data_IF_682812947282
#
_entry.id   IF_682812947282
#
_cell.length_a   1.000
_cell.length_b   1.000
_cell.length_c   1.000
_cell.angle_alpha   90.00
_cell.angle_beta   90.00
_cell.angle_gamma   90.00
#
_symmetry.space_group_name_H-M   'P 1'
#
loop_
_entity.id
_entity.type
_entity.pdbx_description
1 polymer ?
#
# COMPACT_ATOMS: atom_id res chain seq x y z
N UNK A 1 -14.76 3.96 -22.73
CA UNK A 1 -15.17 2.30 -23.00
C UNK A 1 -15.28 2.36 -24.18
N UNK A 2 -16.27 3.13 -24.82
CA UNK A 2 -16.51 2.86 -26.61
C UNK A 2 -15.57 3.02 -27.60
N UNK A 3 -15.04 3.66 -27.16
CA UNK A 3 -13.60 3.96 -27.78
C UNK A 3 -12.40 2.63 -28.43
N UNK A 4 -12.88 1.58 -27.03
CA UNK A 4 -12.04 0.41 -26.36
C UNK A 4 -12.28 -0.27 -26.94
N UNK A 5 -14.38 -0.20 -27.07
CA UNK A 5 -14.82 -1.48 -27.40
C UNK A 5 -15.67 -2.41 -26.00
N UNK A 6 -15.03 -1.80 -24.88
CA UNK A 6 -15.47 -2.06 -23.58
C UNK A 6 -17.02 -1.98 -22.96
N UNK A 7 -17.73 -3.14 -22.92
CA UNK A 7 -19.34 -3.12 -22.37
C UNK A 7 -19.92 -3.33 -21.35
N UNK A 8 -18.07 -3.58 -20.61
CA UNK A 8 -18.57 -4.01 -18.89
C UNK A 8 -17.48 -2.72 -17.95
N UNK A 9 -17.73 -2.15 -16.91
CA UNK A 9 -16.65 -1.38 -16.22
C UNK A 9 -15.87 -2.11 -15.46
N UNK A 10 -15.73 -3.54 -15.14
CA UNK A 10 -14.78 -4.61 -15.22
C UNK A 10 -13.53 -4.81 -16.20
N UNK A 11 -14.39 -4.59 -17.55
CA UNK A 11 -13.28 -4.88 -18.34
C UNK A 11 -12.41 -3.65 -18.80
N UNK A 12 -12.53 -2.66 -18.20
CA UNK A 12 -11.94 -1.14 -17.58
C UNK A 12 -10.85 -1.56 -16.98
N UNK A 13 -11.52 -2.43 -15.50
CA UNK A 13 -10.63 -2.08 -14.86
C UNK A 13 -9.46 -3.26 -15.07
N UNK A 14 -9.82 -4.27 -15.70
CA UNK A 14 -8.91 -5.28 -15.83
C UNK A 14 -7.83 -4.68 -16.77
N UNK A 15 -8.32 -4.29 -17.76
CA UNK A 15 -7.31 -3.62 -19.14
C UNK A 15 -6.25 -2.78 -18.57
N UNK A 16 -6.71 -1.79 -17.40
CA UNK A 16 -5.97 -1.14 -16.60
C UNK A 16 -4.85 -1.78 -16.00
N UNK A 17 -5.59 -2.92 -15.16
CA UNK A 17 -4.60 -3.39 -14.70
C UNK A 17 -3.79 -4.44 -15.31
N UNK A 18 -4.08 -5.02 -16.41
CA UNK A 18 -3.01 -5.43 -17.25
C UNK A 18 -2.04 -4.49 -18.04
N UNK A 19 -2.71 -3.07 -18.44
CA UNK A 19 -1.39 -1.96 -18.76
C UNK A 19 -0.53 -1.62 -17.74
N UNK A 20 -0.60 -1.44 -16.41
CA UNK A 20 0.52 -1.56 -15.40
C UNK A 20 1.22 -2.65 -15.17
N UNK A 21 0.92 -4.06 -15.13
CA UNK A 21 1.58 -5.31 -15.04
C UNK A 21 2.32 -5.25 -16.38
N UNK A 22 1.67 -5.67 -17.03
CA UNK A 22 2.52 -5.79 -18.83
C UNK A 22 3.01 -4.86 -18.84
N UNK A 23 4.08 -4.81 -18.70
CA UNK A 23 5.35 -3.20 -19.36
C UNK A 23 6.68 -4.29 -19.32
N UNK A 24 7.51 -3.89 -20.52
CA UNK A 24 8.94 -4.28 -20.73
C UNK A 24 9.72 -2.97 -20.66
N UNK A 25 9.18 -2.06 -19.86
CA UNK A 25 10.34 -0.37 -19.96
C UNK A 25 11.37 -0.87 -18.89
N UNK A 26 12.41 -0.10 -19.81
CA UNK A 26 14.11 -0.26 -19.25
C UNK A 26 13.84 1.00 -18.10
N UNK A 27 13.32 1.92 -17.96
CA UNK A 27 13.33 2.96 -16.93
C UNK A 27 11.80 3.42 -16.11
N UNK A 28 11.90 4.13 -15.29
CA UNK A 28 10.61 4.78 -14.61
C UNK A 28 9.80 6.16 -15.63
N UNK A 29 11.08 6.36 -16.68
CA UNK A 29 10.31 7.38 -17.47
C UNK A 29 9.42 6.70 -18.68
N UNK A 30 9.90 6.04 -19.08
CA UNK A 30 9.89 4.99 -20.03
C UNK A 30 8.38 4.39 -19.55
N UNK A 31 8.58 3.97 -18.33
CA UNK A 31 7.16 3.37 -17.76
C UNK A 31 5.71 4.31 -17.74
N UNK A 32 6.23 5.50 -17.03
CA UNK A 32 5.21 6.39 -16.82
C UNK A 32 4.65 6.66 -18.27
N UNK A 33 5.47 6.64 -19.41
CA UNK A 33 4.92 7.58 -20.36
C UNK A 33 4.14 6.66 -20.87
N UNK A 34 4.45 5.18 -21.05
CA UNK A 34 3.78 4.39 -21.30
C UNK A 34 2.12 3.79 -20.61
N UNK A 35 1.86 3.93 -19.86
CA UNK A 35 1.12 3.72 -18.23
C UNK A 35 0.34 5.32 -19.02
N UNK A 36 0.31 6.57 -18.96
CA UNK A 36 -0.10 7.81 -20.04
C UNK A 36 -1.05 6.86 -21.25
N UNK A 37 -0.51 6.23 -21.95
CA UNK A 37 -1.17 6.36 -23.16
C UNK A 37 -2.11 4.63 -23.27
N UNK A 38 -1.71 3.97 -22.13
CA UNK A 38 -2.28 2.69 -22.09
C UNK A 38 -3.37 2.12 -21.51
N UNK A 39 -3.35 3.55 -19.87
CA UNK A 39 -4.17 3.03 -19.06
C UNK A 39 -5.03 4.39 -18.97
N UNK A 40 -6.18 4.37 -18.11
CA UNK A 40 -7.33 5.39 -18.08
C UNK A 40 -6.54 6.40 -17.00
N UNK A 41 -6.41 7.93 -17.80
CA UNK A 41 -5.51 9.16 -17.28
C UNK A 41 -5.24 8.82 -15.47
N UNK A 42 -6.85 8.54 -14.86
CA UNK A 42 -6.81 9.10 -13.52
C UNK A 42 -5.91 7.59 -12.71
N UNK A 43 -6.35 6.26 -13.41
CA UNK A 43 -5.59 4.85 -13.18
C UNK A 43 -4.07 5.09 -13.12
N UNK A 44 -3.64 6.08 -14.14
CA UNK A 44 -1.94 6.27 -14.71
C UNK A 44 -1.49 7.12 -13.78
N UNK A 45 -2.00 7.94 -13.61
CA UNK A 45 -1.71 9.21 -12.27
C UNK A 45 -1.88 8.67 -10.94
N UNK A 46 -2.92 7.47 -10.51
CA UNK A 46 -2.85 7.16 -9.25
C UNK A 46 -1.47 5.86 -9.15
N UNK A 47 -1.28 4.89 -10.16
CA UNK A 47 -0.52 3.97 -10.06
C UNK A 47 0.93 4.86 -9.92
N UNK A 48 1.45 6.08 -10.49
CA UNK A 48 2.40 6.69 -10.61
C UNK A 48 2.90 7.28 -9.34
N UNK A 49 1.28 7.58 -8.80
CA UNK A 49 1.48 8.40 -7.39
C UNK A 49 1.98 6.98 -5.94
N UNK A 50 1.53 6.10 -6.34
CA UNK A 50 1.44 5.14 -5.20
C UNK A 50 2.97 4.27 -5.35
N UNK A 51 3.32 3.89 -6.89
CA UNK A 51 4.78 3.59 -7.09
C UNK A 51 6.04 4.13 -6.60
N UNK A 52 5.70 5.82 -7.07
CA UNK A 52 6.55 6.84 -6.56
C UNK A 52 6.84 7.33 -4.95
N UNK A 53 5.91 7.18 -4.41
CA UNK A 53 5.22 7.51 -2.91
C UNK A 53 5.48 7.01 -2.00
N UNK A 54 4.99 5.60 -2.23
CA UNK A 54 4.58 4.58 -1.46
C UNK A 54 5.20 3.43 -1.59
N UNK A 55 5.45 2.62 -0.60
CA UNK A 55 5.79 1.03 -0.32
C UNK A 55 5.45 0.32 0.29
N UNK A 56 5.17 -1.23 -0.32
CA UNK A 56 4.57 -1.86 0.43
C UNK A 56 5.08 -2.75 1.82
N UNK A 57 4.51 -2.54 2.95
CA UNK A 57 4.58 -3.90 3.48
C UNK A 57 3.26 -4.82 4.14
N UNK A 58 3.71 -5.69 4.82
CA UNK A 58 3.34 -7.41 4.89
C UNK A 58 2.46 -6.96 6.39
N UNK A 59 1.87 -7.35 6.30
CA UNK A 59 1.35 -7.16 7.99
C UNK A 59 0.58 -8.40 8.68
N UNK A 60 0.59 -9.06 9.93
CA UNK A 60 -0.07 -10.13 10.16
C UNK A 60 -0.08 -9.49 11.72
N UNK A 61 -1.34 -10.33 12.64
CA UNK A 61 -1.41 -10.26 13.56
C UNK A 61 -0.42 -10.84 14.59
N UNK A 62 -0.34 -10.38 15.88
CA UNK A 62 0.60 -10.94 16.81
C UNK A 62 0.29 -11.97 17.25
N UNK A 63 -1.60 -11.77 17.65
CA UNK A 63 -2.33 -12.72 18.58
C UNK A 63 -2.91 -14.02 16.95
N UNK A 64 -3.05 -15.26 17.72
CA UNK A 64 -3.95 -15.84 16.96
C UNK A 64 -5.13 -15.95 16.39
N UNK A 65 -5.73 -15.40 17.59
CA UNK A 65 -7.04 -14.75 17.84
C UNK A 65 -7.63 -13.68 16.95
N UNK A 66 -6.97 -12.45 16.79
CA UNK A 66 -7.22 -11.47 15.70
C UNK A 66 -6.95 -11.49 14.59
N UNK A 67 -7.82 -10.99 13.80
CA UNK A 67 -8.19 -11.01 12.58
C UNK A 67 -8.23 -9.07 12.02
N UNK A 68 -8.41 -9.28 10.62
CA UNK A 68 -8.40 -8.10 10.10
C UNK A 68 -9.94 -8.35 9.31
N UNK A 69 -10.86 -7.10 9.72
CA UNK A 69 -11.69 -7.30 8.86
C UNK A 69 -11.84 -6.93 7.72
N UNK A 70 -12.67 -8.16 7.28
CA UNK A 70 -13.13 -8.12 5.53
C UNK A 70 -14.21 -7.65 5.39
N UNK A 71 -14.20 -6.43 4.35
CA UNK A 71 -15.52 -5.90 4.05
C UNK A 71 -15.89 -5.85 2.25
N UNK A 72 -17.11 -6.40 1.90
CA UNK A 72 -17.57 -6.77 0.70
C UNK A 72 -17.45 -5.23 0.02
N UNK A 73 -17.14 -3.67 0.42
CA UNK A 73 -16.98 -2.63 -0.01
C UNK A 73 -15.70 -2.17 0.20
N UNK A 74 -14.82 -2.56 0.95
CA UNK A 74 -13.50 -1.87 1.19
C UNK A 74 -12.69 -1.88 -0.26
N UNK A 75 -12.54 -1.39 -1.58
CA UNK A 75 -12.40 -0.92 -2.16
C UNK A 75 -11.03 0.59 -1.80
N UNK A 76 -9.74 0.40 -2.17
CA UNK A 76 -9.04 2.07 -1.95
C UNK A 76 -9.24 2.14 -0.38
N UNK A 77 -9.34 1.44 0.55
CA UNK A 77 -9.03 1.63 1.69
C UNK A 77 -7.75 2.68 1.89
N UNK A 78 -8.06 4.06 2.61
CA UNK A 78 -7.12 4.70 3.21
C UNK A 78 -7.05 5.46 4.32
N UNK A 79 -5.70 5.90 4.40
CA UNK A 79 -5.86 6.59 6.24
C UNK A 79 -4.94 7.96 5.84
N UNK A 80 -5.88 8.45 6.36
CA UNK A 80 -5.27 10.02 6.11
C UNK A 80 -6.07 11.16 6.67
N UNK A 81 -6.30 12.51 6.76
CA UNK A 81 -7.31 13.49 6.82
C UNK A 81 -8.13 13.41 5.41
N UNK A 82 -9.37 13.75 5.76
CA UNK A 82 -10.77 13.77 4.94
C UNK A 82 -10.57 15.11 4.27
N UNK A 83 -9.72 15.39 4.14
CA UNK A 83 -9.92 16.53 2.95
C UNK A 83 -10.04 16.69 1.24
N UNK A 84 -11.26 16.95 0.71
CA UNK A 84 -11.62 16.65 -0.65
C UNK A 84 -10.31 17.56 -1.11
N UNK A 85 -10.39 18.26 -0.72
CA UNK A 85 -9.05 20.05 -1.37
C UNK A 85 -7.62 19.45 -1.17
N UNK A 86 -7.77 18.69 -0.47
CA UNK A 86 -6.12 18.52 -0.17
C UNK A 86 -5.99 17.11 0.47
N UNK A 87 -5.82 16.55 -0.92
CA UNK A 87 -5.65 14.59 -0.61
C UNK A 87 -4.50 14.15 0.00
N UNK A 88 -4.53 13.80 1.02
CA UNK A 88 -3.12 13.31 1.77
C UNK A 88 -3.61 11.80 2.20
N UNK A 89 -2.93 10.65 1.70
CA UNK A 89 -3.31 9.52 1.64
C UNK A 89 -1.84 8.94 2.66
N UNK A 90 -1.59 8.84 4.55
CA UNK A 90 -0.53 8.49 4.35
C UNK A 90 -0.11 6.62 4.70
N UNK A 91 -1.38 5.68 4.37
CA UNK A 91 -1.41 4.49 3.86
C UNK A 91 -2.33 4.35 3.12
N UNK A 92 -2.13 2.96 2.08
CA UNK A 92 -3.71 2.64 1.36
C UNK A 92 -3.61 0.93 2.15
N UNK A 93 -4.55 0.65 2.42
CA UNK A 93 -4.61 -0.86 2.94
C UNK A 93 -5.79 -1.87 2.43
N UNK A 94 -4.99 -2.76 1.57
CA UNK A 94 -5.65 -3.63 0.85
C UNK A 94 -5.52 -5.04 2.08
N UNK A 95 -6.30 -5.87 2.31
CA UNK A 95 -7.05 -6.60 3.29
C UNK A 95 -6.64 -7.75 2.47
N UNK A 96 -6.05 -8.84 2.50
CA UNK A 96 -5.96 -10.13 1.65
C UNK A 96 -6.36 -11.32 1.92
N UNK A 97 -6.77 -11.27 3.44
CA UNK A 97 -7.27 -12.13 4.32
C UNK A 97 -7.26 -11.65 5.73
N UNK A 98 -8.30 -12.55 6.41
CA UNK A 98 -8.23 -12.15 7.60
C UNK A 98 -6.97 -11.99 8.65
N UNK A 99 -5.92 -12.73 8.24
CA UNK A 99 -4.51 -12.81 8.76
C UNK A 99 -3.59 -12.04 8.42
N UNK A 100 -3.90 -11.27 6.81
CA UNK A 100 -2.83 -10.98 6.40
C UNK A 100 -3.34 -9.73 5.52
N UNK A 101 -2.56 -8.52 5.60
CA UNK A 101 -2.72 -7.07 5.14
C UNK A 101 -1.44 -6.58 4.14
N UNK A 102 -1.79 -5.92 3.49
CA UNK A 102 -0.97 -5.33 2.56
C UNK A 102 -0.97 -3.89 2.89
N UNK A 103 0.02 -2.83 3.50
CA UNK A 103 0.01 -1.63 3.20
C UNK A 103 0.99 -1.21 2.81
N UNK A 104 0.67 0.01 1.31
CA UNK A 104 1.41 0.62 0.76
C UNK A 104 1.66 2.07 1.96
N UNK A 105 2.75 1.98 2.56
CA UNK A 105 2.93 2.83 3.37
C UNK A 105 3.38 4.72 3.29
N UNK A 106 3.58 5.62 3.21
CA UNK A 106 3.92 6.68 2.74
C UNK A 106 5.74 6.58 2.58
N UNK A 107 6.55 7.10 1.78
CA UNK A 107 7.85 6.92 1.93
C UNK A 107 8.52 7.88 2.76
N UNK A 108 7.23 8.98 2.78
CA UNK A 108 7.74 10.33 4.13
C UNK A 108 7.85 9.75 5.55
N UNK A 109 6.87 8.96 5.87
CA UNK A 109 7.04 8.17 7.63
C UNK A 109 8.25 7.97 7.91
N UNK A 110 8.30 7.81 8.93
CA UNK A 110 9.24 6.88 9.68
C UNK A 110 9.66 5.99 9.21
N UNK A 111 11.08 5.16 9.01
CA UNK A 111 11.61 3.92 8.79
C UNK A 111 12.79 3.33 9.45
N UNK A 112 13.29 2.81 10.00
CA UNK A 112 14.05 2.30 11.34
C UNK A 112 15.69 2.05 10.58
N UNK A 113 15.85 2.41 9.45
CA UNK A 113 17.10 1.78 8.36
C UNK A 113 17.43 2.85 8.07
N UNK A 114 16.80 3.29 7.27
CA UNK A 114 16.79 4.83 6.33
C UNK A 114 17.40 6.00 7.20
N UNK A 115 16.49 6.10 8.30
CA UNK A 115 16.53 7.61 9.22
C UNK A 115 17.09 7.53 10.55
N UNK A 116 18.10 6.52 10.05
CA UNK A 116 19.45 6.05 10.90
C UNK A 116 20.60 7.21 10.26
N UNK A 117 20.35 7.21 9.09
CA UNK A 117 20.82 8.47 8.85
C UNK A 117 20.23 9.73 8.93
N UNK A 118 20.84 10.92 9.49
CA UNK A 118 20.53 12.04 9.84
C UNK A 118 19.59 12.84 8.78
N UNK A 119 20.79 12.85 7.82
CA UNK A 119 20.78 13.79 6.41
C UNK A 119 18.61 13.68 5.73
N UNK A 120 19.00 12.16 6.00
CA UNK A 120 18.03 11.52 5.29
C UNK A 120 16.72 11.18 6.06
N UNK A 121 16.51 11.67 7.48
CA UNK A 121 15.44 11.83 8.34
C UNK A 121 15.22 12.94 8.54
N UNK A 122 15.79 13.91 7.98
CA UNK A 122 15.72 15.60 8.16
C UNK A 122 14.92 15.56 6.98
N UNK A 123 15.64 15.41 5.97
CA UNK A 123 14.92 15.52 4.38
C UNK A 123 13.65 14.97 4.40
N UNK A 124 13.12 14.15 4.75
CA UNK A 124 11.70 13.29 5.31
C UNK A 124 11.36 14.59 5.93
N UNK A 125 11.74 14.84 6.90
CA UNK A 125 10.78 15.44 8.12
C UNK A 125 10.43 17.22 7.17
N UNK A 126 11.47 17.52 6.71
CA UNK A 126 10.92 18.66 5.68
C UNK A 126 9.73 18.40 4.60
N UNK A 127 10.24 17.40 3.58
CA UNK A 127 9.39 17.11 2.64
C UNK A 127 7.93 17.02 3.08
N UNK A 128 7.88 16.42 4.30
CA UNK A 128 6.59 15.67 5.08
C UNK A 128 5.47 17.03 5.68
N UNK A 129 6.54 18.21 6.14
CA UNK A 129 5.84 19.22 6.41
C UNK A 129 5.19 19.85 5.34
N UNK A 130 6.18 19.91 4.05
CA UNK A 130 5.36 20.08 2.73
C UNK A 130 4.70 19.65 2.23
N UNK A 131 4.68 18.45 2.26
CA UNK A 131 3.47 17.47 1.79
C UNK A 131 1.86 17.93 2.90
N UNK A 132 1.62 18.39 3.82
CA UNK A 132 1.04 18.66 4.36
C UNK A 132 0.26 20.20 4.71
N UNK A 133 1.04 20.96 4.00
CA UNK A 133 0.87 22.22 3.43
C UNK A 133 -0.36 23.08 2.69
N UNK A 134 -1.30 21.74 2.02
CA UNK A 134 -1.80 22.29 1.24
C UNK A 134 -3.44 22.20 2.56
N UNK A 135 -3.54 21.22 3.47
CA UNK A 135 -4.33 20.87 4.30
C UNK A 135 -4.93 21.85 5.48
N UNK A 136 -6.09 22.35 5.62
CA UNK A 136 -6.63 23.66 6.58
C UNK A 136 -6.10 23.15 7.48
N UNK A 137 -5.88 22.24 8.19
CA UNK A 137 -5.32 22.28 9.80
C UNK A 137 -4.14 21.10 9.43
N UNK A 138 -2.76 21.72 8.74
CA UNK A 138 -1.73 20.65 8.96
C UNK A 138 -1.41 20.28 9.93
N UNK A 139 -1.09 21.08 11.34
CA UNK A 139 -0.51 20.44 12.92
C UNK A 139 -1.70 19.57 13.45
N UNK A 140 -2.70 19.39 12.97
CA UNK A 140 -3.73 18.28 13.61
C UNK A 140 -3.30 17.07 12.31
N UNK A 141 -2.81 17.19 11.15
CA UNK A 141 -2.87 15.72 10.55
C UNK A 141 -1.43 14.95 10.49
N UNK A 142 -1.94 13.88 11.20
CA UNK A 142 -1.02 12.91 11.51
C UNK A 142 -1.40 11.53 11.37
N UNK A 143 -0.54 10.52 10.91
CA UNK A 143 -0.88 9.31 10.88
C UNK A 143 -0.99 8.35 11.96
N UNK A 144 -2.29 7.61 12.08
CA UNK A 144 -2.02 7.07 13.29
C UNK A 144 -0.73 5.66 13.54
N UNK A 145 -0.15 5.14 12.01
CA UNK A 145 0.44 4.39 12.26
C UNK A 145 1.97 4.64 12.18
N UNK A 146 2.06 6.49 12.24
CA UNK A 146 3.32 7.29 12.10
C UNK A 146 4.58 6.37 12.95
N UNK A 147 4.26 5.99 13.83
CA UNK A 147 5.55 5.37 14.85
C UNK A 147 5.59 3.25 14.55
N UNK A 148 4.78 3.16 13.75
CA UNK A 148 4.72 1.60 13.25
C UNK A 148 6.16 1.24 12.67
N UNK A 149 6.30 0.05 13.67
CA UNK A 149 8.14 0.05 13.53
C UNK A 149 8.54 -1.10 12.01
N UNK A 150 8.64 -0.63 11.23
CA UNK A 150 8.56 -1.28 9.80
C UNK A 150 10.01 -0.70 8.68
N UNK A 151 9.95 -1.74 8.37
CA UNK A 151 11.33 -1.89 7.31
C UNK A 151 10.46 -1.98 5.67
N UNK A 152 11.41 -0.61 5.34
CA UNK A 152 11.50 -1.24 3.35
C UNK A 152 11.40 -2.06 3.05
N UNK A 153 10.89 -2.57 1.77
CA UNK A 153 11.17 -3.98 1.07
C UNK A 153 12.71 -3.37 0.55
N UNK A 154 13.78 -4.46 0.67
CA UNK A 154 14.90 -4.04 -0.23
C UNK A 154 15.50 -5.26 -1.25
N UNK A 155 16.23 -4.89 -2.09
CA UNK A 155 16.56 -6.04 -2.83
C UNK A 155 18.29 -6.72 -2.39
N UNK A 156 18.08 -8.35 -2.80
CA UNK A 156 19.51 -8.43 -1.87
C UNK A 156 19.54 -9.91 -2.23
N UNK A 157 20.88 -10.61 -1.74
CA UNK A 157 21.15 -12.08 -2.29
C UNK A 157 20.97 -12.61 -0.76
N UNK A 158 20.81 -13.89 -1.04
CA UNK A 158 20.34 -14.50 0.14
C UNK A 158 21.77 -15.69 0.04
N UNK A 159 22.55 -15.41 0.94
CA UNK A 159 23.86 -16.92 1.30
C UNK A 159 23.09 -18.11 2.03
N UNK A 160 22.94 -19.11 1.45
CA UNK A 160 22.63 -20.16 2.73
C UNK A 160 24.10 -20.70 3.85
N UNK A 161 24.20 -19.96 4.52
CA UNK A 161 25.09 -20.25 5.42
C UNK A 161 24.60 -22.02 6.06
N UNK A 162 25.30 -23.23 5.27
CA UNK A 162 24.82 -24.18 5.73
C UNK A 162 24.76 -24.44 7.12
N UNK A 163 24.13 -24.15 7.73
CA UNK A 163 23.41 -24.15 9.12
C UNK A 163 21.83 -23.97 9.18
N UNK A 164 21.54 -23.31 8.06
CA UNK A 164 19.73 -23.42 7.50
C UNK A 164 19.71 -21.87 8.06
N UNK A 165 20.40 -20.73 8.75
CA UNK A 165 20.44 -19.67 8.70
C UNK A 165 20.61 -19.10 7.50
N UNK A 166 19.64 -18.19 7.35
CA UNK A 166 19.29 -17.79 5.65
C UNK A 166 19.92 -15.85 6.38
N UNK A 167 21.07 -15.31 5.82
CA UNK A 167 21.65 -14.42 6.17
C UNK A 167 21.43 -13.32 4.56
N UNK A 168 20.70 -12.33 4.57
CA UNK A 168 20.75 -11.36 3.74
C UNK A 168 21.81 -10.42 3.58
N UNK A 169 22.54 -10.34 2.42
CA UNK A 169 23.49 -9.52 2.00
C UNK A 169 23.38 -8.55 1.05
N UNK A 170 22.92 -7.46 1.77
CA UNK A 170 22.91 -6.40 0.60
C UNK A 170 24.33 -6.02 -0.01
N UNK A 171 24.68 -6.47 -1.22
CA UNK A 171 25.84 -6.06 -1.77
C UNK A 171 25.49 -4.76 -3.02
N UNK A 172 26.62 -3.88 -2.39
CA UNK A 172 26.06 -2.40 -3.20
C UNK A 172 26.72 -2.34 -4.76
N UNK A 173 26.82 -3.60 -5.17
CA UNK A 173 26.93 -3.46 -6.74
C UNK A 173 25.83 -4.20 -7.61
N UNK A 174 25.11 -3.12 -8.44
CA UNK A 174 24.64 -3.30 -9.09
C UNK A 174 22.84 -4.67 -9.37
N UNK A 175 22.04 -4.19 -9.36
CA UNK A 175 21.24 -5.61 -9.81
C UNK A 175 21.25 -6.23 -10.43
N UNK A 176 21.02 -7.66 -9.84
CA UNK A 176 21.52 -8.49 -10.72
C UNK A 176 20.65 -9.80 -10.68
N UNK A 177 20.56 -10.45 -12.81
CA UNK A 177 19.36 -11.83 -12.63
C UNK A 177 19.03 -12.42 -11.89
N UNK A 178 19.70 -12.91 -10.38
CA UNK A 178 19.50 -13.43 -9.06
C UNK A 178 19.27 -12.45 -8.16
N UNK A 179 18.93 -11.40 -8.24
CA UNK A 179 18.45 -10.47 -6.58
C UNK A 179 16.85 -10.99 -6.62
N UNK A 180 16.32 -10.98 -5.40
CA UNK A 180 15.23 -11.20 -4.78
C UNK A 180 14.94 -9.69 -4.03
N UNK A 181 13.68 -9.42 -4.66
CA UNK A 181 13.03 -8.47 -3.79
C UNK A 181 12.60 -8.60 -2.49
N UNK A 182 12.73 -8.63 -1.61
CA UNK A 182 12.45 -9.20 0.33
C UNK A 182 11.24 -8.26 0.88
N UNK A 183 9.94 -9.05 0.71
CA UNK A 183 9.05 -8.07 1.38
C UNK A 183 8.97 -8.97 2.85
N UNK A 184 9.31 -7.82 3.97
CA UNK A 184 9.48 -8.76 5.67
C UNK A 184 7.67 -8.69 6.04
N UNK A 185 7.62 -9.96 6.36
CA UNK A 185 6.11 -10.15 7.34
C UNK A 185 6.15 -9.51 8.79
N UNK A 186 5.63 -8.53 9.11
CA UNK A 186 5.47 -7.75 10.85
C UNK A 186 4.25 -8.60 11.23
N UNK A 187 4.19 -8.85 12.39
CA UNK A 187 3.80 -9.37 13.42
C UNK A 187 3.44 -7.67 13.67
N UNK A 188 2.22 -7.28 13.55
CA UNK A 188 1.86 -6.19 14.45
C UNK A 188 1.14 -6.49 15.73
N UNK A 189 0.83 -5.33 17.09
CA UNK A 189 0.38 -5.94 18.21
C UNK A 189 -0.95 -5.75 18.02
N UNK A 190 -1.78 -5.86 18.79
CA UNK A 190 -3.27 -5.78 19.32
C UNK A 190 -3.79 -4.00 18.94
N UNK A 191 -3.19 -3.44 19.01
CA UNK A 191 -3.04 -1.70 19.53
C UNK A 191 -3.51 -1.76 17.72
N UNK A 192 -2.31 -1.86 16.99
CA UNK A 192 -2.35 -1.87 15.49
C UNK A 192 -3.30 -2.24 14.49
N UNK A 193 -3.75 -3.75 15.25
CA UNK A 193 -5.06 -4.71 14.21
C UNK A 193 -6.30 -3.47 14.93
N UNK A 194 -6.21 -3.61 15.78
CA UNK A 194 -7.61 -2.66 15.95
C UNK A 194 -7.81 -1.09 15.37
N UNK A 195 -6.65 -0.64 15.49
CA UNK A 195 -6.35 0.68 14.85
C UNK A 195 -6.49 0.12 13.36
N UNK A 196 -6.01 -0.56 12.67
CA UNK A 196 -6.18 -0.76 11.51
C UNK A 196 -7.76 -1.06 11.14
N UNK A 197 -8.46 -2.21 12.15
CA UNK A 197 -9.66 -2.37 11.65
C UNK A 197 -10.76 -1.47 11.87
N UNK A 198 -10.28 -0.17 12.99
CA UNK A 198 -10.87 1.31 12.88
C UNK A 198 -11.40 2.38 11.65
N UNK A 199 -10.17 1.44 11.02
CA UNK A 199 -9.95 2.27 9.65
C UNK A 199 -10.97 1.97 8.61
N UNK A 200 -10.90 0.78 8.82
CA UNK A 200 -11.52 -0.49 8.00
C UNK A 200 -13.18 -0.32 7.45
N UNK A 201 -13.04 0.02 9.06
CA UNK A 201 -14.64 0.07 9.49
C UNK A 201 -15.66 1.72 9.14
N UNK A 202 -14.53 2.65 9.57
CA UNK A 202 -14.52 3.86 8.90
C UNK A 202 -15.13 4.38 7.64
N UNK A 203 -13.72 3.68 7.13
CA UNK A 203 -14.18 3.93 5.51
C UNK A 203 -15.32 2.80 4.96
N UNK A 204 -15.34 1.70 5.60
CA UNK A 204 -16.45 0.97 5.06
C UNK A 204 -18.10 1.68 5.34
N UNK A 205 -18.38 2.16 6.58
CA UNK A 205 -19.57 2.57 7.03
C UNK A 205 -19.65 3.99 6.52
N UNK A 206 -19.01 4.69 5.86
CA UNK A 206 -18.87 6.14 5.25
C UNK A 206 -19.54 5.48 3.77
N UNK A 207 -20.19 4.07 3.51
CA UNK A 207 -20.14 3.43 2.24
C UNK A 207 -21.92 3.22 2.53
N UNK A 208 -23.38 3.69 2.59
CA UNK A 208 -24.50 3.34 2.73
C UNK A 208 -25.12 1.70 3.23
N UNK A 209 -23.88 0.82 2.67
CA UNK A 209 -24.55 -0.90 2.32
C UNK A 209 -23.66 -1.48 3.43
N UNK A 210 -23.55 -1.37 4.65
CA UNK A 210 -23.04 -2.26 5.27
C UNK A 210 -24.44 -3.80 5.59
N UNK A 211 -24.21 -4.52 4.28
CA UNK A 211 -24.74 -5.83 4.04
C UNK A 211 -24.49 -6.46 5.59
N UNK A 212 -24.85 -6.67 6.32
CA UNK A 212 -25.16 -7.19 7.43
C UNK A 212 -26.15 -8.68 6.66
N UNK A 213 -25.52 -10.22 6.16
CA UNK A 213 -26.07 -11.17 5.71
C UNK A 213 -27.36 -11.89 6.85
N UNK A 214 -28.28 -11.12 6.73
CA UNK A 214 -29.36 -12.44 6.90
C UNK A 214 -30.35 -12.55 5.78
N UNK A 215 -30.23 -13.70 5.38
CA UNK A 215 -30.81 -14.44 3.95
C UNK A 215 -30.31 -14.44 2.60
N UNK A 216 -29.48 -15.77 3.05
CA UNK A 216 -29.34 -16.84 1.98
C UNK A 216 -30.16 -17.03 2.07
N UNK A 217 -30.96 -17.89 1.38
CA UNK A 217 -32.35 -18.80 1.08
C UNK A 217 -31.53 -19.84 1.17
N UNK A 218 -31.85 -20.74 1.96
CA UNK A 218 -31.83 -21.93 2.15
C UNK A 218 -33.56 -22.59 1.16
N UNK A 219 -32.76 -22.57 -0.06
CA UNK A 219 -33.78 -23.79 -0.83
C UNK A 219 -32.79 -24.18 -2.39
N UNK A 220 -32.02 -24.85 -2.38
CA UNK A 220 -31.44 -26.00 -3.12
C UNK A 220 -31.12 -27.17 -2.29
N UNK A 221 -31.66 -27.86 -1.69
CA UNK A 221 -31.98 -29.21 -1.13
C UNK A 221 -31.84 -28.36 0.44
#
# INVERSE_FOLDING_TARGET
MEKKGFNRPWEVWYDNLMGILDHTSTSEEEWFLSLQERVYPEAAIWAQMIMRCKYPILCTPSEDHEEFMLTEGAYSLHEGPPEPEAWVEFHVICVVSPRLTVLMRDILLPEIIEDREESKRLSKQVAHADHLKPLSNPQDAHSIFHDLVVVKPRVGKYISTGSGDINLVTDPMADTEGDRLCLPIFRIGSPDVQSLNSVILHEALDFPDLVSAPNLPYSLL
#
